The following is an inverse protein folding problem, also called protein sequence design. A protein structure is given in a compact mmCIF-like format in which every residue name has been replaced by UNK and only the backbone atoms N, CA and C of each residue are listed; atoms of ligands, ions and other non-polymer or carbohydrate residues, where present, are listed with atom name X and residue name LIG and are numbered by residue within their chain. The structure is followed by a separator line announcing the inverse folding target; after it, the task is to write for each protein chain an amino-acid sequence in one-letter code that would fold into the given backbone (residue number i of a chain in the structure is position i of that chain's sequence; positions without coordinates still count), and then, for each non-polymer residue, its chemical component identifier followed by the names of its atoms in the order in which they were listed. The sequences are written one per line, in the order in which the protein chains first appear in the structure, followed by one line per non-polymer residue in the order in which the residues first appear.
data_IF_693241621906
#
_entry.id   IF_693241621906
#
_cell.length_a   1.000
_cell.length_b   1.000
_cell.length_c   1.000
_cell.angle_alpha   90.00
_cell.angle_beta   90.00
_cell.angle_gamma   90.00
#
_symmetry.space_group_name_H-M   'P 1'
#
loop_
_entity.id
_entity.type
_entity.pdbx_description
1 polymer ?
#
# COMPACT_ATOMS: atom_id res chain seq x y z
N UNK A 1 1.89 -22.10 -18.02
CA UNK A 1 2.98 -21.29 -17.17
C UNK A 1 4.54 -21.64 -18.31
N UNK A 2 5.34 -22.45 -18.41
CA UNK A 2 6.43 -22.70 -18.88
C UNK A 2 6.47 -22.63 -20.63
N UNK A 3 5.15 -22.76 -21.19
CA UNK A 3 4.69 -22.64 -22.38
C UNK A 3 4.06 -21.48 -22.85
N UNK A 4 3.63 -20.64 -22.05
CA UNK A 4 3.30 -19.28 -22.10
C UNK A 4 4.77 -18.17 -21.99
N UNK A 5 5.76 -18.59 -21.21
CA UNK A 5 7.20 -17.99 -20.65
C UNK A 5 7.77 -18.25 -22.34
N UNK A 6 8.12 -19.51 -22.52
CA UNK A 6 8.36 -19.58 -23.74
C UNK A 6 8.31 -18.61 -24.90
N UNK A 7 6.62 -18.85 -25.01
CA UNK A 7 6.08 -17.81 -26.37
C UNK A 7 6.84 -16.24 -26.01
N UNK A 8 6.46 -15.85 -25.07
CA UNK A 8 6.70 -14.40 -24.59
C UNK A 8 8.26 -14.31 -24.96
N UNK A 9 9.45 -15.16 -24.71
CA UNK A 9 11.14 -15.24 -25.62
C UNK A 9 10.96 -15.42 -26.66
N UNK A 10 10.07 -16.13 -27.32
CA UNK A 10 9.95 -16.53 -28.86
C UNK A 10 10.30 -15.50 -29.42
N UNK A 11 8.55 -14.77 -29.32
CA UNK A 11 8.15 -13.54 -29.79
C UNK A 11 9.15 -12.23 -29.88
N UNK A 12 10.64 -12.32 -28.70
CA UNK A 12 11.21 -11.23 -28.63
C UNK A 12 10.67 -10.01 -27.85
N UNK A 13 9.53 -10.83 -27.05
CA UNK A 13 9.04 -9.82 -25.44
C UNK A 13 10.22 -9.64 -25.12
N UNK A 14 10.92 -10.80 -24.61
CA UNK A 14 11.72 -10.85 -23.39
C UNK A 14 12.91 -11.35 -23.82
N UNK A 15 14.21 -11.19 -23.44
CA UNK A 15 15.25 -11.85 -24.15
C UNK A 15 15.65 -13.63 -23.07
N UNK A 16 15.34 -13.77 -21.92
CA UNK A 16 15.05 -14.93 -21.30
C UNK A 16 14.28 -14.87 -20.22
N UNK A 17 14.23 -16.01 -19.28
CA UNK A 17 13.10 -16.58 -18.23
C UNK A 17 13.26 -15.42 -17.41
N UNK A 18 14.60 -15.11 -16.49
CA UNK A 18 15.07 -14.18 -15.36
C UNK A 18 14.41 -12.89 -15.90
N UNK A 19 14.42 -12.68 -16.80
CA UNK A 19 13.28 -10.91 -17.22
C UNK A 19 11.97 -10.98 -17.49
N UNK A 20 11.30 -12.02 -17.69
CA UNK A 20 9.90 -12.63 -17.64
C UNK A 20 9.84 -12.70 -15.88
N UNK A 21 10.41 -13.28 -15.30
CA UNK A 21 10.37 -13.74 -13.61
C UNK A 21 10.15 -12.03 -13.12
N UNK A 22 11.55 -11.14 -13.60
CA UNK A 22 11.17 -9.94 -12.98
C UNK A 22 10.43 -8.77 -13.34
N UNK A 23 9.83 -8.92 -14.31
CA UNK A 23 8.82 -8.15 -15.14
C UNK A 23 7.18 -8.20 -14.42
N UNK A 24 7.00 -10.08 -14.25
CA UNK A 24 6.08 -10.64 -13.41
C UNK A 24 5.50 -10.24 -11.59
N UNK A 25 7.19 -10.18 -11.37
CA UNK A 25 7.42 -9.62 -9.92
C UNK A 25 7.21 -7.78 -9.64
N UNK A 26 8.06 -7.30 -10.67
CA UNK A 26 7.58 -5.74 -10.37
C UNK A 26 5.84 -5.39 -10.47
N UNK A 27 4.98 -6.38 -11.36
CA UNK A 27 3.13 -6.50 -11.89
C UNK A 27 2.95 -6.29 -10.20
N UNK A 28 3.29 -7.56 -9.53
CA UNK A 28 3.00 -7.74 -8.02
C UNK A 28 3.23 -6.72 -7.09
N UNK A 29 4.26 -6.54 -7.55
CA UNK A 29 4.85 -5.06 -6.10
C UNK A 29 3.66 -4.00 -6.67
N UNK A 30 3.66 -3.59 -7.94
CA UNK A 30 2.72 -2.23 -8.14
C UNK A 30 1.50 -2.67 -7.69
N UNK A 31 0.76 -4.09 -8.01
CA UNK A 31 -0.79 -4.31 -7.30
C UNK A 31 -0.74 -4.11 -5.67
N UNK A 32 0.64 -5.07 -5.37
CA UNK A 32 0.25 -5.05 -3.97
C UNK A 32 0.66 -3.43 -3.24
N UNK A 33 1.30 -2.43 -3.47
CA UNK A 33 1.34 -1.12 -3.14
C UNK A 33 -0.35 -0.24 -3.67
N UNK A 34 -0.74 -0.40 -4.71
CA UNK A 34 -1.96 -0.57 -4.94
C UNK A 34 -2.86 -1.07 -3.87
N UNK A 35 -3.15 -2.19 -3.38
CA UNK A 35 -3.75 -2.79 -2.60
C UNK A 35 -3.34 -1.69 -0.98
N UNK A 36 -2.35 -1.57 -1.07
CA UNK A 36 -2.08 -0.84 0.47
C UNK A 36 -2.86 0.46 0.01
N UNK A 37 -2.19 1.29 -0.41
CA UNK A 37 -3.55 2.23 -1.14
C UNK A 37 -4.68 2.39 -1.14
N UNK A 38 -5.46 1.36 -1.41
CA UNK A 38 -6.76 1.57 -1.56
C UNK A 38 -7.14 1.05 0.02
N UNK A 39 -6.73 0.13 0.46
CA UNK A 39 -7.04 -0.01 1.85
C UNK A 39 -6.85 1.04 2.63
N UNK A 40 -6.04 2.04 2.73
CA UNK A 40 -5.76 3.32 3.27
C UNK A 40 -6.99 4.20 3.11
N UNK A 41 -6.99 4.46 1.73
CA UNK A 41 -8.11 5.20 1.29
C UNK A 41 -9.37 4.87 1.84
N UNK A 42 -9.79 3.56 1.76
CA UNK A 42 -11.21 3.28 2.31
C UNK A 42 -11.43 3.37 3.95
N UNK A 43 -10.53 3.20 4.88
CA UNK A 43 -10.52 3.69 6.10
C UNK A 43 -10.36 4.90 6.32
N UNK A 44 -9.66 5.84 5.62
CA UNK A 44 -10.00 7.47 5.70
C UNK A 44 -11.25 7.55 5.22
N UNK A 45 -11.85 7.38 4.17
CA UNK A 45 -13.13 7.46 3.95
C UNK A 45 -14.61 6.95 4.94
N UNK A 46 -14.13 5.91 5.27
CA UNK A 46 -14.88 5.61 6.91
C UNK A 46 -14.31 6.93 8.20
N UNK A 47 -13.07 6.58 8.44
CA UNK A 47 -13.21 8.04 9.42
C UNK A 47 -14.12 9.16 8.65
N UNK A 48 -13.63 9.80 7.61
CA UNK A 48 -14.62 11.11 7.57
C UNK A 48 -15.87 10.84 7.81
N UNK A 49 -16.62 9.62 6.62
CA UNK A 49 -18.12 9.47 7.53
C UNK A 49 -18.47 9.81 8.88
N UNK A 50 -17.72 9.20 10.22
CA UNK A 50 -17.54 8.60 11.22
C UNK A 50 -17.49 10.33 11.81
N UNK A 51 -16.93 11.15 11.42
CA UNK A 51 -16.85 12.64 11.51
C UNK A 51 -17.61 13.62 11.25
N UNK A 52 -18.26 13.54 10.02
CA UNK A 52 -19.26 14.29 9.51
C UNK A 52 -20.57 13.91 10.02
N UNK A 53 -20.31 12.65 10.95
CA UNK A 53 -21.89 11.93 11.50
C UNK A 53 -21.96 12.47 13.04
N UNK A 54 -20.68 13.19 13.36
CA UNK A 54 -19.97 14.07 14.69
C UNK A 54 -19.39 12.23 15.48
N UNK A 55 -19.32 11.81 14.89
CA UNK A 55 -18.78 10.18 15.80
C UNK A 55 -16.97 11.01 15.95
N UNK A 56 -16.87 12.19 16.75
CA UNK A 56 -15.76 12.32 17.01
C UNK A 56 -15.54 12.82 18.33
N UNK A 57 -13.93 12.63 19.25
CA UNK A 57 -13.72 13.29 20.23
C UNK A 57 -13.10 14.16 20.21
N UNK A 58 -13.00 15.03 20.84
CA UNK A 58 -11.47 16.08 20.98
C UNK A 58 -10.63 15.24 21.44
N UNK A 59 -9.17 15.17 20.95
CA UNK A 59 -8.41 14.44 21.36
C UNK A 59 -6.93 15.17 22.45
N UNK A 60 -6.96 15.40 23.40
CA UNK A 60 -5.82 16.08 24.16
C UNK A 60 -4.64 15.04 24.35
N UNK A 61 -3.41 15.25 23.74
CA UNK A 61 -2.13 15.12 23.15
C UNK A 61 -1.23 14.65 24.56
N UNK A 62 -1.17 15.97 25.23
CA UNK A 62 -0.30 16.32 26.20
C UNK A 62 -1.15 15.19 27.43
N UNK A 63 -2.31 15.00 27.95
CA UNK A 63 -2.93 14.32 28.50
C UNK A 63 -2.96 12.90 28.31
N UNK A 64 -2.76 12.59 26.92
CA UNK A 64 -2.64 11.00 26.79
C UNK A 64 -1.17 10.55 26.92
N UNK A 65 -0.21 11.23 26.62
CA UNK A 65 1.29 10.55 26.44
C UNK A 65 2.01 12.41 27.11
N UNK A 66 1.87 12.48 28.75
CA UNK A 66 2.83 13.53 28.97
C UNK A 66 4.69 13.20 28.98
N UNK A 67 4.28 12.28 29.27
CA UNK A 67 6.06 11.87 29.16
C UNK A 67 6.43 12.33 28.15
N UNK A 68 6.01 12.18 26.59
CA UNK A 68 6.72 12.16 25.55
C UNK A 68 6.64 13.89 25.28
N UNK A 69 5.97 14.54 25.88
CA UNK A 69 6.14 15.83 26.02
C UNK A 69 7.09 17.03 27.04
N UNK A 70 7.18 16.03 27.98
CA UNK A 70 8.10 16.50 29.33
C UNK A 70 9.66 16.86 29.06
N UNK A 71 10.62 16.05 28.08
CA UNK A 71 11.50 16.18 27.62
C UNK A 71 12.29 17.26 27.02
N UNK A 72 11.14 18.26 27.05
CA UNK A 72 11.43 19.55 25.89
C UNK A 72 11.94 20.67 26.44
N UNK A 73 11.21 20.97 28.14
CA UNK A 73 11.38 22.11 28.84
C UNK A 73 12.83 22.48 29.45
#
# INVERSE_FOLDING_TARGET
MQEYVRGQIASGAYANLSEVVRAGLRLLMEKDGARQFYALKADLERAVADVEAGHFEPFDAYAFEPEAFERQG
#
